data_IF_272382134083
#
_entry.id   IF_272382134083
#
_cell.length_a   1.000
_cell.length_b   1.000
_cell.length_c   1.000
_cell.angle_alpha   90.00
_cell.angle_beta   90.00
_cell.angle_gamma   90.00
#
_symmetry.space_group_name_H-M   'P 1'
#
loop_
_entity.id
_entity.type
_entity.pdbx_description
1 polymer ?
#
# COMPACT_ATOMS: atom_id res chain seq x y z
N UNK A 1 14.82 19.84 36.15
CA UNK A 1 13.45 18.87 36.17
C UNK A 1 13.46 18.44 34.12
N UNK A 2 13.74 16.87 34.12
CA UNK A 2 13.48 15.79 33.25
C UNK A 2 12.10 16.33 32.52
N UNK A 3 11.71 16.63 31.33
CA UNK A 3 10.64 16.16 30.63
C UNK A 3 10.07 15.12 31.03
N UNK A 4 8.94 14.72 31.23
CA UNK A 4 8.24 13.56 31.56
C UNK A 4 7.71 13.38 30.13
N UNK A 5 8.36 11.78 30.11
CA UNK A 5 7.73 11.34 28.42
C UNK A 5 6.40 10.85 28.83
N UNK A 6 5.69 11.91 28.50
CA UNK A 6 4.18 10.94 28.38
C UNK A 6 3.98 9.53 27.30
N UNK A 7 3.75 8.57 28.41
CA UNK A 7 3.14 7.34 27.28
C UNK A 7 2.18 7.82 25.80
N UNK A 8 3.08 7.33 25.11
CA UNK A 8 1.84 7.80 23.78
C UNK A 8 1.13 6.53 23.70
N UNK A 9 0.10 5.80 25.17
CA UNK A 9 -0.95 5.07 24.57
C UNK A 9 -1.89 5.50 24.03
N UNK A 10 -1.91 6.91 23.06
CA UNK A 10 -3.05 7.08 22.42
C UNK A 10 -4.27 5.86 21.66
N UNK A 11 -5.30 6.21 22.80
CA UNK A 11 -7.00 5.14 22.33
C UNK A 11 -7.05 4.98 20.76
N UNK A 12 -6.20 5.66 20.06
CA UNK A 12 -6.74 5.02 18.39
C UNK A 12 -6.00 4.26 17.97
N UNK A 13 -4.90 3.84 18.48
CA UNK A 13 -4.22 2.54 18.00
C UNK A 13 -4.85 1.71 18.21
N UNK A 14 -6.03 1.45 19.45
CA UNK A 14 -6.86 0.20 19.02
C UNK A 14 -7.87 0.17 18.22
N UNK A 15 -8.03 1.08 17.25
CA UNK A 15 -8.91 0.98 16.43
C UNK A 15 -8.07 0.65 14.66
N UNK A 16 -7.50 0.38 15.08
CA UNK A 16 -6.63 -0.32 13.72
C UNK A 16 -6.28 -1.84 13.97
N UNK A 17 -6.67 -2.73 13.20
CA UNK A 17 -6.88 -4.06 13.05
C UNK A 17 -5.62 -4.85 12.71
N UNK A 18 -4.51 -4.16 12.50
CA UNK A 18 -3.28 -4.09 11.98
C UNK A 18 -2.31 -4.71 13.66
N UNK A 19 -1.83 -5.54 13.40
CA UNK A 19 -0.69 -6.30 14.34
C UNK A 19 0.51 -6.18 14.57
N UNK A 20 1.01 -6.39 13.16
CA UNK A 20 2.33 -6.04 12.66
C UNK A 20 2.63 -6.06 11.04
N UNK A 21 4.01 -5.26 10.69
CA UNK A 21 3.91 -5.49 9.36
C UNK A 21 5.47 -5.99 8.86
N UNK A 22 5.39 -7.13 8.82
CA UNK A 22 7.01 -8.29 8.86
C UNK A 22 6.70 -8.69 7.44
N UNK A 23 8.27 -8.89 7.03
CA UNK A 23 8.54 -9.40 5.95
C UNK A 23 7.37 -8.81 4.60
N UNK A 24 7.14 -7.78 4.33
CA UNK A 24 6.24 -7.12 3.25
C UNK A 24 5.15 -7.76 3.25
N UNK A 25 4.42 -8.45 4.62
CA UNK A 25 3.09 -8.94 4.99
C UNK A 25 2.96 -7.91 5.58
N UNK A 26 1.01 -8.15 5.74
CA UNK A 26 0.14 -7.26 6.54
C UNK A 26 0.11 -8.53 7.96
N UNK A 27 0.07 -8.22 9.21
CA UNK A 27 -0.02 -8.89 9.71
C UNK A 27 -1.50 -8.66 10.87
N UNK A 28 -2.36 -9.27 11.19
CA UNK A 28 -4.04 -8.50 11.70
C UNK A 28 -3.90 -9.38 13.19
N UNK A 29 -4.50 -8.72 13.87
CA UNK A 29 -5.08 -8.84 15.47
C UNK A 29 -5.20 -10.70 16.15
N UNK A 30 -6.09 -11.15 14.50
CA UNK A 30 -6.92 -12.34 14.09
C UNK A 30 -6.29 -13.03 14.14
N UNK A 31 -4.74 -13.33 13.40
CA UNK A 31 -3.78 -13.77 12.84
C UNK A 31 -3.59 -13.89 11.44
N UNK A 32 -4.71 -13.35 11.09
CA UNK A 32 -4.79 -13.64 9.29
C UNK A 32 -3.94 -12.52 8.78
N UNK A 33 -3.27 -13.00 7.42
CA UNK A 33 -2.01 -12.39 6.56
C UNK A 33 -2.76 -11.66 5.89
N UNK A 34 -2.27 -10.36 5.05
CA UNK A 34 -2.51 -9.82 4.11
C UNK A 34 -1.25 -9.81 2.91
N UNK A 35 -1.44 -9.90 1.68
CA UNK A 35 -0.35 -9.46 0.68
C UNK A 35 -0.93 -8.42 -0.15
N UNK A 36 -0.14 -7.33 -0.40
CA UNK A 36 -0.40 -6.20 -0.85
C UNK A 36 0.22 -5.54 -2.13
N UNK A 37 -0.14 -6.20 -3.29
CA UNK A 37 0.22 -5.44 -4.80
C UNK A 37 -0.38 -4.43 -5.29
N UNK A 38 0.92 -3.45 -5.72
CA UNK A 38 0.21 -2.17 -6.51
C UNK A 38 0.72 -2.55 -8.20
N UNK A 39 -0.49 -2.01 -8.47
CA UNK A 39 -0.80 -2.40 -10.03
C UNK A 39 -0.35 -1.06 -10.89
N UNK A 40 -0.24 -0.93 -11.96
CA UNK A 40 -0.08 -0.04 -13.25
C UNK A 40 -1.22 0.39 -13.99
N UNK A 41 -1.68 1.43 -14.61
CA UNK A 41 -2.47 1.67 -15.43
C UNK A 41 -2.27 1.82 -16.18
N UNK A 42 -3.25 1.30 -17.49
CA UNK A 42 -3.37 1.90 -19.23
C UNK A 42 -4.23 2.71 -19.74
N UNK A 43 -4.02 3.31 -20.72
CA UNK A 43 -4.64 4.48 -21.36
C UNK A 43 -5.42 3.43 -22.00
N UNK A 44 -6.46 3.08 -21.51
CA UNK A 44 -7.20 1.75 -22.58
C UNK A 44 -8.26 2.98 -23.72
N UNK A 45 -8.78 3.90 -23.49
CA UNK A 45 -9.04 4.84 -24.33
C UNK A 45 -8.16 4.97 -26.21
N UNK A 46 -6.69 4.61 -25.52
CA UNK A 46 -5.65 5.62 -26.42
C UNK A 46 -5.46 3.71 -27.28
N UNK A 47 -5.78 2.73 -27.27
CA UNK A 47 -5.61 1.54 -27.65
C UNK A 47 -6.51 1.41 -28.86
N UNK A 48 -6.05 0.69 -29.92
CA UNK A 48 -7.22 -0.23 -30.94
C UNK A 48 -7.94 -0.64 -30.64
N UNK A 49 -8.94 -0.53 -31.51
CA UNK A 49 -10.47 -1.70 -30.91
C UNK A 49 -9.85 -2.86 -30.97
N UNK A 50 -8.84 -3.56 -31.64
CA UNK A 50 -8.59 -4.90 -31.70
C UNK A 50 -7.77 -5.41 -30.33
N UNK A 51 -6.82 -4.00 -30.05
CA UNK A 51 -6.08 -4.31 -28.91
C UNK A 51 -7.34 -4.17 -27.13
N UNK A 52 -8.30 -3.16 -27.42
CA UNK A 52 -9.05 -2.88 -26.65
C UNK A 52 -9.79 -4.41 -26.44
N UNK A 53 -10.22 -5.44 -27.09
CA UNK A 53 -10.84 -6.47 -27.55
C UNK A 53 -10.30 -7.34 -26.61
N UNK A 54 -8.98 -7.39 -27.47
CA UNK A 54 -7.60 -8.40 -26.88
C UNK A 54 -7.74 -7.95 -25.03
N UNK A 55 -7.28 -7.19 -24.55
CA UNK A 55 -7.52 -6.65 -23.22
C UNK A 55 -8.43 -6.63 -22.59
N UNK A 56 -10.18 -7.23 -23.08
CA UNK A 56 -11.23 -7.18 -22.69
C UNK A 56 -11.27 -8.69 -22.33
N UNK A 57 -10.88 -9.57 -23.21
CA UNK A 57 -11.07 -10.99 -22.97
C UNK A 57 -9.66 -11.41 -21.93
N UNK A 58 -8.56 -10.58 -22.22
CA UNK A 58 -7.75 -11.18 -20.90
C UNK A 58 -7.85 -10.89 -19.78
N UNK A 59 -8.96 -9.61 -19.51
CA UNK A 59 -9.61 -9.41 -17.94
C UNK A 59 -10.62 -10.60 -17.60
N UNK A 60 -11.48 -10.96 -18.74
CA UNK A 60 -11.79 -11.15 -18.44
C UNK A 60 -12.11 -12.79 -18.09
N UNK A 61 -10.31 -13.73 -18.92
CA UNK A 61 -10.35 -14.66 -18.31
C UNK A 61 -9.62 -14.72 -17.01
N UNK A 62 -8.71 -13.52 -16.63
CA UNK A 62 -8.12 -13.04 -15.12
C UNK A 62 -9.21 -13.33 -13.91
N UNK A 63 -10.86 -13.09 -14.02
CA UNK A 63 -11.43 -12.67 -13.66
C UNK A 63 -11.96 -14.62 -13.13
N UNK A 64 -12.24 -15.06 -14.18
CA UNK A 64 -12.47 -16.86 -14.65
C UNK A 64 -11.53 -18.00 -13.85
N UNK A 65 -10.43 -17.11 -13.74
CA UNK A 65 -8.93 -17.79 -13.11
C UNK A 65 -8.64 -17.57 -11.56
N UNK A 66 -9.00 -16.89 -10.86
CA UNK A 66 -9.50 -16.39 -9.83
C UNK A 66 -9.95 -17.99 -8.80
N UNK A 67 -9.02 -18.35 -8.24
CA UNK A 67 -9.44 -19.60 -7.47
C UNK A 67 -9.60 -19.19 -5.40
N UNK A 68 -9.12 -17.93 -5.27
CA UNK A 68 -8.98 -17.69 -3.84
C UNK A 68 -9.51 -15.57 -3.72
N UNK A 69 -9.70 -15.33 -2.77
CA UNK A 69 -10.26 -14.29 -2.57
C UNK A 69 -9.49 -12.53 -2.41
N UNK A 70 -9.95 -11.59 -3.55
CA UNK A 70 -8.93 -10.98 -3.63
C UNK A 70 -9.68 -9.35 -3.60
N UNK A 71 -9.06 -8.22 -2.99
CA UNK A 71 -10.02 -7.24 -2.76
C UNK A 71 -9.00 -5.55 -3.38
N UNK A 72 -9.61 -5.32 -4.15
CA UNK A 72 -9.00 -3.86 -5.18
C UNK A 72 -9.59 -2.81 -4.17
N UNK A 73 -8.56 -2.29 -4.10
CA UNK A 73 -8.54 -0.92 -3.54
C UNK A 73 -8.08 0.17 -4.64
N UNK A 74 -8.47 1.45 -4.72
CA UNK A 74 -8.10 2.53 -5.13
C UNK A 74 -7.56 3.67 -4.44
N UNK A 75 -6.51 4.13 -4.11
CA UNK A 75 -6.62 5.59 -3.72
C UNK A 75 -6.26 6.49 -4.59
N UNK A 76 -7.19 7.72 -4.43
CA UNK A 76 -6.92 9.05 -5.25
C UNK A 76 -6.14 10.06 -4.43
N UNK A 77 -5.18 10.56 -4.20
CA UNK A 77 -4.45 11.50 -3.46
C UNK A 77 -4.09 12.81 -4.34
N UNK A 78 -4.34 13.86 -4.04
CA UNK A 78 -3.76 14.84 -4.29
C UNK A 78 -1.89 14.66 -5.12
N UNK A 79 -1.54 15.39 -6.29
CA UNK A 79 -0.63 14.89 -6.80
C UNK A 79 0.69 15.79 -5.87
N UNK A 80 1.47 15.33 -5.44
CA UNK A 80 2.43 15.97 -4.57
C UNK A 80 3.46 16.51 -5.56
N UNK A 81 4.16 17.94 -6.18
CA UNK A 81 4.69 18.18 -6.64
C UNK A 81 5.58 18.87 -6.28
N UNK A 82 6.02 18.61 -4.78
CA UNK A 82 6.94 19.40 -4.07
C UNK A 82 8.82 19.50 -4.73
N UNK A 83 8.85 18.18 -5.23
CA UNK A 83 9.86 17.56 -5.54
C UNK A 83 10.40 18.09 -6.48
N UNK A 84 9.53 18.33 -7.63
CA UNK A 84 9.61 18.91 -8.97
C UNK A 84 9.89 20.11 -8.79
N UNK A 85 9.31 21.12 -7.85
CA UNK A 85 8.91 22.64 -7.31
C UNK A 85 10.31 22.64 -7.27
N UNK A 86 11.09 22.11 -6.22
CA UNK A 86 12.56 22.25 -5.31
C UNK A 86 12.96 22.16 -6.74
N UNK A 87 13.24 21.18 -7.76
CA UNK A 87 14.14 20.79 -8.92
C UNK A 87 13.97 22.12 -10.17
N UNK A 88 12.90 22.56 -10.02
CA UNK A 88 12.70 24.22 -10.42
C UNK A 88 13.59 25.46 -10.53
N UNK A 89 13.63 24.85 -8.85
CA UNK A 89 14.22 26.18 -7.79
C UNK A 89 15.57 25.85 -7.81
N UNK A 90 16.25 24.92 -8.22
CA UNK A 90 17.77 24.58 -8.41
C UNK A 90 17.92 25.06 -9.37
N UNK A 91 17.27 24.62 -10.51
CA UNK A 91 17.40 25.68 -12.16
C UNK A 91 17.36 26.94 -12.45
N UNK A 92 16.74 27.48 -11.61
CA UNK A 92 16.05 28.98 -11.39
C UNK A 92 17.39 29.65 -11.11
N UNK A 93 18.75 29.26 -10.21
CA UNK A 93 19.61 29.54 -9.25
C UNK A 93 20.51 29.43 -10.36
N UNK A 94 21.26 28.11 -11.30
CA UNK A 94 21.99 27.98 -12.27
C UNK A 94 21.95 28.54 -13.57
N UNK A 95 21.15 29.04 -14.28
CA UNK A 95 20.34 30.11 -14.94
C UNK A 95 21.28 31.54 -15.48
N UNK A 96 21.78 31.43 -15.63
CA UNK A 96 22.81 33.25 -15.86
C UNK A 96 22.00 34.14 -16.52
N UNK A 97 20.87 33.65 -17.81
CA UNK A 97 20.19 34.64 -18.67
C UNK A 97 18.95 35.35 -17.64
N UNK A 98 18.92 36.61 -17.77
CA UNK A 98 17.87 36.89 -16.45
C UNK A 98 16.71 36.79 -17.62
N UNK A 99 16.53 36.43 -18.88
CA UNK A 99 15.01 36.94 -19.54
C UNK A 99 14.59 35.13 -19.01
N UNK A 100 15.79 34.13 -19.62
CA UNK A 100 15.23 32.64 -19.27
C UNK A 100 14.82 32.20 -17.93
N UNK A 101 15.57 32.92 -16.75
CA UNK A 101 15.24 33.14 -15.32
C UNK A 101 13.58 33.29 -14.88
N UNK A 102 13.29 34.73 -15.48
CA UNK A 102 11.73 35.33 -15.36
C UNK A 102 11.06 34.09 -16.14
N UNK A 103 11.03 33.67 -17.22
CA UNK A 103 10.29 32.34 -18.15
C UNK A 103 9.98 31.66 -17.18
N UNK A 104 11.22 30.52 -16.27
CA UNK A 104 10.95 29.79 -16.21
C UNK A 104 10.35 29.93 -14.23
N UNK A 105 10.49 31.31 -14.07
CA UNK A 105 9.55 31.21 -12.53
C UNK A 105 8.35 31.83 -12.86
N UNK A 106 8.01 31.98 -14.00
CA UNK A 106 6.51 32.62 -14.46
C UNK A 106 5.83 30.94 -14.55
N UNK A 107 6.32 29.90 -15.53
CA UNK A 107 6.27 28.41 -15.85
C UNK A 107 6.23 27.59 -14.30
N UNK A 108 7.09 28.31 -13.27
CA UNK A 108 7.12 27.29 -11.97
C UNK A 108 5.74 27.80 -11.45
N UNK A 109 5.32 28.87 -11.08
CA UNK A 109 4.21 29.79 -10.86
C UNK A 109 2.58 29.24 -11.28
N UNK A 110 2.76 28.97 -12.42
CA UNK A 110 1.91 28.60 -13.50
C UNK A 110 1.82 26.75 -13.08
N UNK A 111 2.66 25.95 -13.26
CA UNK A 111 2.37 24.72 -12.61
C UNK A 111 1.89 24.86 -11.33
N UNK A 112 2.45 25.64 -10.17
CA UNK A 112 1.90 26.05 -8.96
C UNK A 112 0.32 25.98 -8.69
N UNK A 113 -0.20 27.11 -9.74
CA UNK A 113 -1.27 27.50 -10.06
C UNK A 113 -2.12 26.01 -10.42
N UNK A 114 -1.80 25.80 -11.23
CA UNK A 114 -2.23 24.13 -11.94
C UNK A 114 -2.89 23.43 -11.21
N UNK A 115 -1.83 23.17 -10.38
CA UNK A 115 -1.59 21.95 -9.26
C UNK A 115 -3.00 21.75 -8.10
N UNK A 116 -2.50 23.58 -7.64
CA UNK A 116 -3.76 24.16 -6.58
C UNK A 116 -5.09 24.28 -6.99
N UNK A 117 -5.33 24.81 -8.22
CA UNK A 117 -6.53 24.75 -8.70
C UNK A 117 -7.42 23.79 -9.71
N UNK A 118 -6.56 22.92 -10.09
CA UNK A 118 -7.04 21.81 -10.71
C UNK A 118 -7.60 20.84 -10.15
N UNK A 119 -6.94 20.76 -8.49
CA UNK A 119 -7.29 19.67 -7.75
C UNK A 119 -6.49 18.36 -8.37
N UNK A 120 -5.09 18.45 -8.82
CA UNK A 120 -4.71 17.04 -9.64
C UNK A 120 -4.64 15.88 -9.05
N UNK A 121 -5.46 14.85 -9.28
CA UNK A 121 -5.54 13.72 -8.55
C UNK A 121 -4.65 12.83 -9.03
N UNK A 122 -3.70 11.94 -8.25
CA UNK A 122 -2.76 11.01 -8.64
C UNK A 122 -3.44 9.76 -8.04
N UNK A 123 -3.75 8.95 -9.04
CA UNK A 123 -4.56 7.16 -8.79
C UNK A 123 -3.46 6.33 -8.80
N UNK A 124 -3.82 5.41 -7.46
CA UNK A 124 -2.87 4.37 -7.56
C UNK A 124 -4.22 3.23 -6.78
N UNK A 125 -3.58 2.11 -7.67
CA UNK A 125 -4.17 0.59 -7.88
C UNK A 125 -3.74 0.14 -7.03
N UNK A 126 -4.33 -0.83 -6.09
CA UNK A 126 -3.59 -2.01 -5.11
C UNK A 126 -4.43 -3.18 -5.42
N UNK A 127 -4.27 -4.09 -5.23
CA UNK A 127 -4.89 -5.34 -4.84
C UNK A 127 -4.10 -6.34 -3.39
N UNK A 128 -4.99 -6.21 -2.59
CA UNK A 128 -4.87 -7.09 -1.12
C UNK A 128 -5.72 -8.29 -1.57
N UNK A 129 -4.46 -9.40 -1.19
CA UNK A 129 -4.67 -11.04 -1.05
C UNK A 129 -5.05 -11.81 0.36
N UNK A 130 -5.92 -11.87 0.82
CA UNK A 130 -6.05 -12.04 2.38
C UNK A 130 -5.76 -13.44 2.39
N UNK A 131 -5.31 -14.28 3.63
CA UNK A 131 -4.89 -15.44 4.08
C UNK A 131 -5.65 -15.24 5.29
N UNK A 132 -6.78 -16.33 5.62
CA UNK A 132 -7.38 -16.15 6.92
C UNK A 132 -6.36 -17.23 7.66
N UNK A 133 -6.32 -16.95 9.58
CA UNK A 133 -5.75 -17.77 10.09
C UNK A 133 -5.95 -19.08 10.00
N UNK A 134 -7.34 -19.56 9.57
CA UNK A 134 -7.83 -21.27 9.09
C UNK A 134 -6.49 -21.64 7.76
N UNK A 135 -6.66 -21.05 7.00
CA UNK A 135 -6.03 -21.15 5.81
C UNK A 135 -4.19 -21.37 5.89
N UNK A 136 -3.89 -20.52 7.44
CA UNK A 136 -2.38 -21.31 7.56
C UNK A 136 -2.31 -22.51 8.80
N UNK A 137 -3.56 -23.19 8.79
CA UNK A 137 -4.01 -24.82 9.51
C UNK A 137 -3.81 -24.63 11.00
N UNK A 138 -3.90 -25.82 11.61
CA UNK A 138 -4.86 -26.05 12.37
C UNK A 138 -4.60 -25.93 13.79
N UNK A 139 -3.64 -24.53 14.02
CA UNK A 139 -2.74 -24.23 15.66
C UNK A 139 -3.89 -23.03 15.90
N UNK A 140 -5.53 -22.68 14.89
CA UNK A 140 -6.51 -22.35 15.01
C UNK A 140 -7.60 -22.96 16.02
N UNK A 141 -7.33 -24.01 15.83
CA UNK A 141 -8.20 -25.44 16.64
C UNK A 141 -7.59 -25.47 18.11
N UNK A 142 -6.42 -24.92 19.01
CA UNK A 142 -5.75 -24.84 19.76
C UNK A 142 -6.38 -23.62 20.88
N UNK A 143 -6.87 -22.72 20.05
CA UNK A 143 -7.69 -21.59 20.27
C UNK A 143 -9.21 -21.93 20.52
N UNK A 144 -9.22 -22.37 19.71
CA UNK A 144 -10.95 -22.91 19.11
C UNK A 144 -11.09 -23.74 20.93
N UNK A 145 -10.30 -24.95 21.23
CA UNK A 145 -10.66 -25.24 22.03
C UNK A 145 -10.56 -24.35 23.23
N UNK A 146 -10.16 -23.25 23.81
CA UNK A 146 -10.37 -22.57 24.59
C UNK A 146 -11.57 -21.87 24.63
N UNK A 147 -11.87 -21.79 23.07
CA UNK A 147 -13.22 -20.98 22.93
C UNK A 147 -14.57 -21.40 23.89
N UNK A 148 -14.26 -23.13 23.73
CA UNK A 148 -15.21 -23.62 24.34
C UNK A 148 -15.48 -22.94 25.77
N UNK A 149 -14.85 -22.56 26.56
CA UNK A 149 -14.63 -22.08 27.70
C UNK A 149 -15.72 -20.66 28.06
N UNK A 150 -17.01 -21.17 28.21
CA UNK A 150 -17.46 -19.86 28.45
C UNK A 150 -16.92 -18.41 29.12
N UNK A 151 -16.62 -17.54 28.88
CA UNK A 151 -15.80 -16.19 29.30
C UNK A 151 -14.11 -15.83 28.94
N UNK A 152 -13.61 -16.45 28.26
CA UNK A 152 -12.32 -16.38 27.46
C UNK A 152 -12.14 -16.33 26.19
N UNK A 153 -12.18 -14.73 26.30
CA UNK A 153 -11.43 -14.11 24.73
C UNK A 153 -10.03 -14.74 24.97
N UNK A 154 -10.08 -15.21 23.29
CA UNK A 154 -9.02 -15.44 22.67
C UNK A 154 -7.76 -14.48 23.08
N UNK A 155 -6.97 -14.34 23.85
CA UNK A 155 -6.42 -12.98 24.16
C UNK A 155 -4.61 -13.20 23.43
N UNK A 156 -4.64 -12.80 21.93
CA UNK A 156 -3.55 -13.06 21.51
C UNK A 156 -3.66 -13.29 20.28
N UNK A 157 -2.56 -14.00 19.20
CA UNK A 157 -2.30 -14.60 18.46
C UNK A 157 -2.21 -15.93 18.21
N UNK A 158 -2.72 -16.84 17.43
CA UNK A 158 -2.62 -18.05 17.57
C UNK A 158 -1.78 -18.94 17.12
N UNK A 159 -0.44 -18.44 17.16
CA UNK A 159 0.98 -18.72 17.12
C UNK A 159 2.19 -17.17 17.61
N UNK A 160 3.25 -18.42 17.66
CA UNK A 160 4.17 -16.87 17.22
C UNK A 160 4.05 -15.90 15.64
N UNK A 161 4.75 -15.01 15.87
CA UNK A 161 4.32 -13.84 14.18
C UNK A 161 5.30 -14.37 12.98
N UNK A 162 6.42 -14.83 14.04
CA UNK A 162 7.28 -15.85 12.76
C UNK A 162 6.59 -17.27 12.11
N UNK A 163 5.80 -18.00 12.54
CA UNK A 163 5.32 -18.87 11.87
C UNK A 163 4.34 -18.64 11.10
N UNK A 164 3.85 -17.99 11.50
CA UNK A 164 2.67 -17.20 10.98
C UNK A 164 2.85 -16.82 9.58
N UNK A 165 3.87 -16.23 9.01
CA UNK A 165 4.58 -15.84 8.36
C UNK A 165 5.32 -16.14 7.11
N UNK A 166 5.90 -16.90 7.62
CA UNK A 166 6.71 -18.47 7.20
C UNK A 166 5.85 -19.48 5.85
N UNK A 167 4.44 -19.43 7.14
CA UNK A 167 3.17 -20.09 5.99
C UNK A 167 3.05 -19.47 5.36
N UNK A 168 2.14 -18.05 5.65
CA UNK A 168 1.73 -17.00 4.76
C UNK A 168 2.75 -17.00 3.54
N UNK A 169 3.80 -16.68 3.81
CA UNK A 169 5.01 -16.66 2.60
C UNK A 169 4.68 -18.13 1.53
N UNK A 170 4.56 -19.16 2.04
CA UNK A 170 4.09 -20.70 1.18
C UNK A 170 2.94 -20.30 0.57
N UNK A 171 2.02 -19.93 1.17
CA UNK A 171 0.37 -20.16 1.06
C UNK A 171 0.00 -19.42 -0.02
N UNK A 172 0.71 -17.83 0.08
CA UNK A 172 0.47 -16.42 -1.00
C UNK A 172 1.38 -16.04 -2.02
N UNK A 173 2.80 -16.47 -2.16
CA UNK A 173 3.13 -16.49 -2.98
C UNK A 173 3.08 -17.62 -4.17
N UNK A 174 3.03 -18.23 -4.12
CA UNK A 174 1.78 -19.08 -5.34
C UNK A 174 0.79 -17.65 -5.86
N UNK A 175 0.11 -17.18 -5.04
CA UNK A 175 -1.09 -17.24 -5.72
C UNK A 175 -0.75 -15.19 -5.95
N UNK A 176 0.53 -14.78 -5.45
CA UNK A 176 1.05 -13.63 -5.81
C UNK A 176 1.28 -13.80 -7.41
N UNK A 177 2.36 -14.85 -7.58
CA UNK A 177 3.22 -15.10 -8.46
C UNK A 177 1.67 -15.96 -10.27
N UNK A 178 0.70 -16.15 -9.64
CA UNK A 178 -0.64 -16.48 -10.44
C UNK A 178 -0.80 -14.47 -10.84
N UNK A 179 -1.36 -14.03 -9.98
CA UNK A 179 -1.81 -12.78 -10.06
C UNK A 179 -0.76 -11.87 -11.29
N UNK A 180 0.25 -11.84 -10.92
CA UNK A 180 1.22 -11.28 -12.07
C UNK A 180 1.58 -11.34 -13.41
N UNK A 181 1.52 -12.84 -13.48
CA UNK A 181 1.19 -13.47 -14.67
C UNK A 181 -0.05 -13.23 -15.49
N UNK A 182 -0.68 -13.15 -14.49
CA UNK A 182 -2.52 -12.79 -15.38
C UNK A 182 -2.33 -11.61 -15.89
N UNK A 183 -1.83 -10.55 -14.91
CA UNK A 183 -2.10 -9.20 -15.22
C UNK A 183 -1.07 -8.91 -16.36
N UNK A 184 0.21 -9.06 -16.34
CA UNK A 184 1.21 -9.06 -17.52
C UNK A 184 0.66 -9.15 -18.86
N UNK A 185 -0.28 -10.21 -18.76
CA UNK A 185 -1.27 -10.64 -20.33
C UNK A 185 -2.41 -9.61 -20.84
N UNK A 186 -2.39 -8.43 -19.65
CA UNK A 186 -3.25 -7.14 -19.77
C UNK A 186 -2.22 -6.12 -20.45
N UNK A 187 -0.74 -6.48 -20.35
CA UNK A 187 0.19 -5.37 -20.34
C UNK A 187 0.49 -4.54 -18.92
N UNK A 188 -0.24 -5.11 -17.93
CA UNK A 188 -0.30 -4.42 -16.52
C UNK A 188 0.82 -4.72 -15.70
N UNK A 189 1.41 -4.08 -15.04
CA UNK A 189 2.63 -4.02 -13.98
C UNK A 189 2.37 -4.26 -13.16
N UNK A 190 2.75 -5.43 -11.97
CA UNK A 190 2.53 -5.53 -10.56
C UNK A 190 3.69 -5.64 -9.81
N UNK A 191 3.72 -5.06 -8.65
CA UNK A 191 4.52 -5.36 -7.99
C UNK A 191 4.48 -5.45 -6.37
N UNK A 192 4.74 -5.67 -5.42
CA UNK A 192 4.80 -6.01 -4.22
C UNK A 192 4.98 -4.79 -3.20
N UNK A 193 3.85 -3.95 -2.16
CA UNK A 193 4.93 -3.30 -1.66
C UNK A 193 5.43 -3.97 -0.63
N UNK A 194 7.07 -3.31 -0.05
CA UNK A 194 8.00 -3.59 0.71
C UNK A 194 6.76 -3.02 2.39
N UNK A 195 7.26 -3.33 3.23
CA UNK A 195 7.23 -2.91 4.59
C UNK A 195 7.40 -1.58 4.55
N UNK A 196 8.35 -0.81 4.10
CA UNK A 196 7.73 0.35 4.15
C UNK A 196 7.01 1.36 3.73
N UNK A 197 6.61 0.91 2.26
CA UNK A 197 5.78 1.21 1.54
C UNK A 197 4.36 1.01 1.87
N UNK A 198 3.84 0.01 2.81
CA UNK A 198 3.12 -0.66 3.50
C UNK A 198 2.93 0.38 4.95
N UNK A 199 3.61 0.69 5.41
CA UNK A 199 3.91 1.66 6.82
C UNK A 199 3.00 3.26 5.65
N UNK A 200 4.08 3.08 4.78
CA UNK A 200 3.83 5.20 4.26
C UNK A 200 2.10 5.07 3.97
N UNK A 201 1.78 3.17 2.83
CA UNK A 201 0.04 3.44 2.53
C UNK A 201 -0.95 3.45 3.73
N UNK A 202 -0.09 2.75 5.01
CA UNK A 202 -1.38 3.13 6.06
C UNK A 202 -1.19 4.28 6.49
N UNK A 203 -0.11 4.91 7.14
CA UNK A 203 0.21 6.34 7.16
C UNK A 203 -0.89 6.83 6.55
N UNK A 204 -0.70 7.38 5.25
CA UNK A 204 -1.34 8.48 4.52
C UNK A 204 -2.85 7.90 4.46
N UNK A 205 -3.34 7.00 4.30
CA UNK A 205 -4.57 6.22 4.19
C UNK A 205 -5.75 6.70 5.83
N UNK A 206 -4.84 7.03 7.18
CA UNK A 206 -4.93 7.73 8.31
C UNK A 206 -4.84 8.66 8.90
N UNK A 207 -4.15 9.60 7.47
CA UNK A 207 -3.57 10.92 7.85
C UNK A 207 -3.76 11.52 6.58
N UNK A 208 -4.62 11.51 5.99
CA UNK A 208 -5.36 11.79 4.55
C UNK A 208 -5.03 13.59 4.65
N UNK A 209 -4.54 14.21 5.78
CA UNK A 209 -4.57 15.60 5.61
C UNK A 209 -2.84 16.33 5.57
N UNK A 210 -2.16 15.26 5.77
CA UNK A 210 -0.83 15.20 6.26
C UNK A 210 -0.15 15.07 4.66
N UNK A 211 -0.20 15.86 3.84
CA UNK A 211 0.84 15.09 1.92
C UNK A 211 2.38 15.53 2.44
N UNK A 212 2.43 14.74 1.46
CA UNK A 212 4.14 14.68 1.58
C UNK A 212 4.65 14.28 2.66
N UNK A 213 4.30 13.82 3.71
CA UNK A 213 5.06 13.13 5.02
C UNK A 213 5.61 12.34 4.35
N UNK A 214 7.15 11.83 4.91
CA UNK A 214 7.64 10.27 4.33
C UNK A 214 7.98 9.64 5.94
N UNK A 215 7.67 8.55 6.36
CA UNK A 215 7.10 7.63 7.66
C UNK A 215 8.94 7.23 7.23
N UNK A 216 9.90 7.65 8.16
CA UNK A 216 10.82 6.97 8.13
C UNK A 216 10.83 6.06 9.06
N UNK A 217 10.97 4.54 9.12
CA UNK A 217 11.26 3.58 10.15
C UNK A 217 12.37 3.41 11.15
N UNK A 218 11.79 4.48 11.87
CA UNK A 218 12.80 4.29 13.27
C UNK A 218 12.44 2.66 13.79
N UNK A 219 13.52 1.68 13.32
CA UNK A 219 13.33 0.66 13.85
C UNK A 219 13.97 0.71 15.43
N UNK A 220 12.84 0.60 16.17
CA UNK A 220 13.20 0.50 17.79
C UNK A 220 14.64 -0.66 17.78
N UNK A 221 15.10 0.30 18.25
CA UNK A 221 17.21 -0.37 18.52
C UNK A 221 16.73 -1.43 19.80
N UNK A 222 16.55 -2.50 19.45
CA UNK A 222 16.12 -3.49 20.39
C UNK A 222 17.48 -3.43 21.35
N UNK A 223 17.27 -3.15 22.54
CA UNK A 223 18.15 -3.18 24.31
C UNK A 223 17.90 -4.23 24.85
#
# INVERSE_FOLDING_TARGET
>A
MKPSQIPLTTTTQNHVDIEDILQDLILLKDGSVCLVLEISAINFGLLSETEQDATIYAYAQLLNSLTFSIQIIISSKQKDISDYIVSLDKQLTSISSPLLRGQLAKYRDFVKTVVRQGNVLDKKFFISIPCSSFELGAGAAANSLSSLIPGSKPKGLPRPKQDIIERAITNLSPKRDHLVRLFARIGLRVRQLTTNELLQFFFDSYNRGQLGTKVNPTIPKQT
#
